data_IF_150656234435
#
_entry.id   IF_150656234435
#
_cell.length_a   1.000
_cell.length_b   1.000
_cell.length_c   1.000
_cell.angle_alpha   90.00
_cell.angle_beta   90.00
_cell.angle_gamma   90.00
#
_symmetry.space_group_name_H-M   'P 1'
#
loop_
_entity.id
_entity.type
_entity.pdbx_description
1 polymer ?
#
# COMPACT_ATOMS: atom_id res chain seq x y z
N UNK A 1 5.36 -7.38 1.77
CA UNK A 1 4.18 -6.70 1.07
C UNK A 1 2.52 -7.64 1.91
N UNK A 2 1.72 -6.99 1.81
CA UNK A 2 0.57 -7.84 2.26
C UNK A 2 0.43 -8.88 1.49
N UNK A 3 -0.03 -10.45 1.82
CA UNK A 3 -0.32 -11.36 1.34
C UNK A 3 -1.42 -11.59 0.28
N UNK A 4 -2.60 -10.78 0.73
CA UNK A 4 -4.02 -10.14 -0.36
C UNK A 4 -3.27 -9.40 -1.56
N UNK A 5 -2.14 -8.27 -1.56
CA UNK A 5 -1.91 -7.49 -2.61
C UNK A 5 -0.91 -8.30 -3.30
N UNK A 6 0.15 -8.96 -2.74
CA UNK A 6 0.56 -9.99 -3.58
C UNK A 6 0.11 -11.28 -4.40
N UNK A 7 -1.23 -11.59 -4.34
CA UNK A 7 -2.21 -12.56 -4.94
C UNK A 7 -3.04 -11.77 -5.34
N UNK A 8 -2.95 -10.26 -5.70
CA UNK A 8 -4.11 -9.54 -6.00
C UNK A 8 -2.81 -8.90 -7.67
N UNK A 9 -1.72 -8.58 -7.53
CA UNK A 9 -0.69 -8.25 -8.20
C UNK A 9 -0.85 -9.69 -8.94
N UNK A 10 -0.49 -10.86 -8.53
CA UNK A 10 -0.17 -12.03 -9.07
C UNK A 10 -1.11 -12.17 -10.45
N UNK A 11 -2.81 -11.93 -10.09
CA UNK A 11 -4.13 -12.26 -10.91
C UNK A 11 -3.83 -10.55 -11.94
N UNK A 12 -3.21 -9.64 -11.61
CA UNK A 12 -3.31 -8.82 -12.53
C UNK A 12 -1.65 -8.27 -13.45
N UNK A 13 -1.10 -9.05 -12.93
CA UNK A 13 0.33 -9.57 -13.88
C UNK A 13 -0.13 -10.27 -15.28
N UNK A 14 -1.38 -11.06 -14.82
CA UNK A 14 -1.79 -12.27 -16.12
C UNK A 14 -2.18 -11.59 -17.36
N UNK A 15 -2.58 -9.85 -17.12
CA UNK A 15 -3.08 -9.30 -18.30
C UNK A 15 -2.44 -8.16 -18.75
N UNK A 16 -2.19 -8.60 -20.10
CA UNK A 16 -1.02 -7.71 -20.85
C UNK A 16 -1.32 -6.24 -20.93
N UNK A 17 -2.47 -6.10 -20.75
CA UNK A 17 -3.05 -4.50 -20.99
C UNK A 17 -3.10 -3.62 -19.84
N UNK A 18 -2.88 -4.10 -18.86
CA UNK A 18 -3.09 -3.71 -17.39
C UNK A 18 -1.75 -3.27 -16.71
N UNK A 19 -1.61 -2.20 -15.35
CA UNK A 19 0.18 -2.04 -14.85
C UNK A 19 -0.69 -1.71 -13.37
N UNK A 20 -0.35 -2.59 -12.37
CA UNK A 20 -0.61 -2.40 -11.20
C UNK A 20 0.78 -1.86 -10.53
N UNK A 21 0.44 -0.95 -9.56
CA UNK A 21 1.77 -0.07 -9.39
C UNK A 21 1.57 0.13 -7.69
N UNK A 22 2.48 0.05 -6.68
CA UNK A 22 1.63 0.09 -5.03
C UNK A 22 2.81 0.77 -4.74
N UNK A 23 2.12 1.22 -3.49
CA UNK A 23 2.95 1.99 -2.32
C UNK A 23 2.29 1.59 -0.55
N UNK A 24 3.37 1.53 -0.14
CA UNK A 24 3.38 1.07 1.32
C UNK A 24 3.38 2.56 1.97
N UNK A 25 2.89 3.25 2.70
CA UNK A 25 3.25 4.30 3.24
C UNK A 25 3.84 3.98 4.74
N UNK A 26 4.29 3.96 5.03
CA UNK A 26 5.26 4.52 6.42
C UNK A 26 5.84 5.58 7.04
N UNK A 27 5.61 5.97 8.48
CA UNK A 27 5.45 7.40 8.71
C UNK A 27 6.80 7.84 9.23
N UNK A 28 7.23 8.92 8.63
CA UNK A 28 6.46 9.84 7.85
C UNK A 28 6.69 10.11 6.55
N UNK A 29 5.61 9.42 5.95
CA UNK A 29 5.32 9.55 4.46
C UNK A 29 4.73 10.70 3.96
N UNK A 30 5.09 11.92 2.84
CA UNK A 30 4.19 12.93 2.41
C UNK A 30 3.49 12.06 0.87
N UNK A 31 2.25 12.99 0.77
CA UNK A 31 1.86 12.85 -0.62
C UNK A 31 2.66 12.91 -1.79
N UNK A 32 3.52 13.87 -1.94
CA UNK A 32 4.68 13.78 -2.21
C UNK A 32 6.13 12.65 -2.68
N UNK A 33 6.12 12.30 -1.53
CA UNK A 33 6.79 10.71 -1.81
C UNK A 33 6.08 9.78 -2.30
N UNK A 34 5.00 9.47 -1.97
CA UNK A 34 3.84 8.64 -3.09
C UNK A 34 4.03 8.99 -4.24
N UNK A 35 3.27 9.82 -4.73
CA UNK A 35 3.11 10.77 -6.07
C UNK A 35 4.77 10.40 -6.57
N UNK A 36 5.67 10.70 -5.99
CA UNK A 36 7.60 10.46 -7.10
C UNK A 36 7.45 9.19 -6.78
N UNK A 37 7.22 8.17 -5.81
CA UNK A 37 7.11 6.44 -6.12
C UNK A 37 6.35 5.89 -7.28
N UNK A 38 4.69 6.71 -7.12
CA UNK A 38 4.03 6.27 -8.82
C UNK A 38 4.75 6.33 -9.73
N UNK A 39 5.17 7.60 -9.90
CA UNK A 39 5.90 8.10 -11.04
C UNK A 39 6.91 7.24 -11.60
N UNK A 40 7.61 6.82 -10.62
CA UNK A 40 9.00 6.53 -10.58
C UNK A 40 9.04 4.50 -10.95
N UNK A 41 7.78 4.29 -10.88
CA UNK A 41 7.18 2.98 -11.03
C UNK A 41 6.68 3.04 -13.04
N UNK A 42 5.51 4.28 -13.06
CA UNK A 42 5.50 3.85 -14.37
C UNK A 42 6.34 4.44 -15.41
N UNK A 43 7.29 5.06 -14.58
CA UNK A 43 8.09 5.66 -15.49
C UNK A 43 9.05 4.54 -16.56
N UNK A 44 9.12 3.65 -16.68
CA UNK A 44 9.29 2.25 -17.30
C UNK A 44 8.68 2.42 -18.25
N UNK A 45 9.25 1.71 -19.67
CA UNK A 45 8.69 1.42 -20.72
C UNK A 45 8.00 -0.14 -20.70
N UNK A 46 6.82 -0.54 -21.53
CA UNK A 46 6.25 -1.32 -21.13
C UNK A 46 6.83 -3.15 -20.88
N UNK A 47 8.19 -3.05 -22.16
CA UNK A 47 9.11 -3.78 -21.91
C UNK A 47 10.10 -4.00 -21.15
N UNK A 48 9.95 -2.68 -20.13
CA UNK A 48 11.25 -2.59 -18.88
C UNK A 48 12.63 -2.42 -19.33
N UNK A 49 12.58 -1.61 -20.81
CA UNK A 49 14.03 -1.64 -21.18
C UNK A 49 15.04 -0.01 -21.69
N UNK A 50 13.97 0.90 -20.98
CA UNK A 50 13.91 2.21 -21.23
C UNK A 50 13.33 3.50 -20.45
N UNK A 51 14.02 4.25 -19.62
CA UNK A 51 12.67 5.48 -19.48
C UNK A 51 12.15 6.27 -20.25
N UNK A 52 10.57 6.50 -19.46
CA UNK A 52 9.81 7.27 -20.48
C UNK A 52 10.52 8.55 -21.06
N UNK A 53 10.34 9.49 -22.18
CA UNK A 53 11.40 10.22 -22.78
C UNK A 53 11.25 11.55 -22.06
N UNK A 54 9.41 11.60 -21.93
CA UNK A 54 9.10 12.91 -20.60
C UNK A 54 9.23 13.08 -19.62
N UNK A 55 9.38 11.97 -18.84
CA UNK A 55 10.36 11.71 -17.84
C UNK A 55 11.54 12.17 -17.37
N UNK A 56 12.72 11.75 -18.58
CA UNK A 56 13.66 12.14 -18.63
C UNK A 56 13.59 13.19 -19.55
N UNK A 57 13.32 14.31 -20.24
CA UNK A 57 13.04 15.75 -20.02
C UNK A 57 12.88 16.43 -18.95
N UNK A 58 11.62 15.96 -18.00
CA UNK A 58 11.09 16.76 -16.95
C UNK A 58 12.60 16.32 -15.97
N UNK A 59 13.56 15.66 -15.53
CA UNK A 59 14.60 15.40 -14.87
C UNK A 59 15.97 16.59 -15.33
N UNK A 60 16.07 16.55 -16.71
CA UNK A 60 17.09 17.11 -17.94
C UNK A 60 16.87 18.79 -17.24
N UNK A 61 15.80 19.19 -17.38
CA UNK A 61 15.40 20.80 -17.52
C UNK A 61 15.34 20.94 -16.21
N UNK A 62 15.46 20.22 -15.13
CA UNK A 62 15.95 21.04 -13.55
C UNK A 62 17.15 21.33 -13.42
N UNK A 63 17.36 22.36 -13.50
CA UNK A 63 18.64 22.95 -13.71
C UNK A 63 19.13 23.49 -12.42
N UNK A 64 19.93 24.02 -11.80
CA UNK A 64 20.66 24.36 -10.83
C UNK A 64 20.11 26.06 -10.39
N UNK A 65 19.67 26.57 -9.52
CA UNK A 65 20.21 25.98 -8.10
C UNK A 65 19.78 24.37 -7.50
N UNK A 66 18.22 24.67 -7.84
CA UNK A 66 17.22 23.27 -7.24
C UNK A 66 17.57 22.19 -8.02
N UNK A 67 18.46 22.00 -7.03
CA UNK A 67 18.71 20.30 -7.72
C UNK A 67 18.05 19.37 -7.78
N UNK A 68 18.09 18.45 -8.72
CA UNK A 68 17.80 17.03 -9.39
C UNK A 68 16.29 16.47 -8.93
N UNK A 69 15.99 17.34 -8.19
CA UNK A 69 14.09 16.90 -8.50
C UNK A 69 13.23 17.95 -8.30
N UNK A 70 11.80 17.34 -9.95
CA UNK A 70 11.19 18.55 -10.51
C UNK A 70 9.87 19.01 -9.44
N UNK A 71 9.72 19.74 -9.40
CA UNK A 71 8.90 20.47 -8.06
C UNK A 71 7.37 19.43 -8.39
N UNK A 72 6.61 19.49 -7.11
CA UNK A 72 5.47 18.60 -6.92
C UNK A 72 4.38 18.86 -7.77
N UNK A 73 3.84 19.86 -8.56
CA UNK A 73 3.10 19.92 -9.72
C UNK A 73 3.47 19.55 -10.86
N UNK A 74 4.60 19.49 -11.19
CA UNK A 74 5.13 18.83 -12.02
C UNK A 74 5.05 17.12 -11.73
N UNK A 75 5.20 17.00 -10.73
CA UNK A 75 4.92 15.25 -10.58
C UNK A 75 3.66 14.33 -10.98
N UNK A 76 2.60 15.49 -10.23
CA UNK A 76 1.34 15.43 -10.31
C UNK A 76 0.50 15.11 -11.97
N UNK A 77 1.18 15.92 -12.95
CA UNK A 77 1.10 16.18 -14.47
C UNK A 77 1.59 15.41 -15.03
N UNK A 78 2.92 14.61 -14.59
CA UNK A 78 3.80 13.70 -14.82
C UNK A 78 3.20 12.21 -14.65
N UNK A 79 2.74 12.11 -13.37
CA UNK A 79 1.70 11.21 -13.30
C UNK A 79 0.67 10.62 -14.57
N UNK A 80 0.24 11.53 -14.43
CA UNK A 80 -1.49 11.49 -15.31
C UNK A 80 -0.93 11.13 -16.68
N UNK A 81 0.15 11.86 -17.13
CA UNK A 81 0.65 11.88 -18.94
C UNK A 81 1.26 10.14 -18.66
N UNK A 82 1.79 9.46 -17.73
CA UNK A 82 1.99 8.19 -17.72
C UNK A 82 1.04 7.02 -17.19
N UNK A 83 -0.24 7.67 -16.52
CA UNK A 83 -1.17 7.00 -16.57
C UNK A 83 -2.16 6.88 -17.88
N UNK A 84 -1.81 7.87 -18.91
CA UNK A 84 -2.45 7.95 -20.26
C UNK A 84 -1.81 7.05 -21.63
N UNK A 85 -0.69 6.35 -21.03
CA UNK A 85 0.46 5.72 -22.24
C UNK A 85 0.04 4.09 -22.01
N UNK A 86 -1.17 3.71 -20.81
CA UNK A 86 -1.50 2.95 -20.55
C UNK A 86 -2.84 2.41 -20.26
N UNK A 87 -3.62 1.36 -20.85
CA UNK A 87 -5.08 1.20 -21.12
C UNK A 87 -5.53 1.23 -19.96
N UNK A 88 -4.84 0.94 -18.98
CA UNK A 88 -5.51 0.50 -17.83
C UNK A 88 -4.34 0.68 -16.11
N UNK A 89 -4.42 1.09 -15.66
CA UNK A 89 -3.76 1.35 -14.53
C UNK A 89 -4.20 1.40 -12.44
N UNK A 90 -4.18 0.58 -12.07
CA UNK A 90 -4.53 0.32 -11.11
C UNK A 90 -3.20 0.32 -9.89
N UNK A 91 -3.88 1.57 -9.32
CA UNK A 91 -2.75 2.29 -8.30
C UNK A 91 -2.90 1.79 -6.36
N UNK A 92 -2.46 0.52 -6.31
CA UNK A 92 -2.69 0.34 -4.50
C UNK A 92 -1.69 1.27 -3.58
N UNK A 93 -2.95 1.94 -2.42
CA UNK A 93 -1.84 2.99 -1.59
C UNK A 93 -2.09 2.30 -0.24
N UNK A 94 -1.47 1.29 0.51
CA UNK A 94 -1.29 0.52 1.69
C UNK A 94 -1.06 1.26 2.88
N UNK A 95 -1.33 1.18 4.02
CA UNK A 95 -1.53 1.65 5.22
C UNK A 95 -1.92 3.32 5.24
N UNK A 96 -2.58 4.43 3.98
CA UNK A 96 -2.85 5.42 4.00
C UNK A 96 -3.36 6.54 5.61
N UNK A 97 -3.01 5.83 6.38
CA UNK A 97 -3.40 6.84 7.22
C UNK A 97 -1.96 7.00 8.08
N UNK A 98 -0.96 6.35 7.51
CA UNK A 98 0.42 6.86 7.79
C UNK A 98 1.05 7.69 6.96
N UNK A 99 0.29 8.42 6.12
CA UNK A 99 0.76 9.66 5.12
C UNK A 99 0.07 10.55 5.83
N UNK A 100 1.29 11.70 6.08
CA UNK A 100 0.68 12.54 6.55
C UNK A 100 0.03 13.99 6.35
N UNK A 101 -0.53 13.82 5.06
CA UNK A 101 -1.36 14.93 4.21
C UNK A 101 -1.98 13.96 3.83
N UNK A 102 -2.68 12.77 3.96
CA UNK A 102 -3.26 12.20 3.36
C UNK A 102 -4.37 12.52 2.48
N UNK A 103 -5.00 13.86 3.28
CA UNK A 103 -5.57 14.79 2.53
C UNK A 103 -5.85 15.32 0.55
N UNK A 104 -4.62 15.82 0.93
CA UNK A 104 -3.91 16.27 -0.32
C UNK A 104 -3.49 15.64 -1.20
N UNK A 105 -3.20 13.96 -1.11
CA UNK A 105 -2.97 13.27 -1.48
C UNK A 105 -4.01 12.17 -2.24
N UNK A 106 -4.93 11.99 -1.81
CA UNK A 106 -6.39 12.01 -2.17
C UNK A 106 -7.24 12.78 -2.89
N UNK A 107 -7.15 14.38 -2.79
CA UNK A 107 -7.25 14.99 -4.03
C UNK A 107 -6.91 15.16 -5.21
N UNK A 108 -5.55 14.93 -4.90
CA UNK A 108 -4.79 15.08 -6.00
C UNK A 108 -4.83 13.25 -6.62
N UNK A 109 -5.33 12.45 -6.38
CA UNK A 109 -5.81 11.08 -7.17
C UNK A 109 -6.88 11.44 -7.27
N UNK A 110 -8.03 11.84 -6.84
CA UNK A 110 -9.26 11.91 -7.51
C UNK A 110 -9.07 12.64 -8.87
N UNK A 111 -8.53 14.14 -8.63
CA UNK A 111 -8.54 15.07 -9.63
C UNK A 111 -7.35 13.90 -10.86
N UNK A 112 -6.76 13.19 -10.53
CA UNK A 112 -6.10 12.08 -11.38
C UNK A 112 -7.05 11.36 -12.40
N UNK A 113 -8.63 10.92 -11.77
CA UNK A 113 -9.35 9.98 -11.65
C UNK A 113 -10.00 11.10 -12.58
N UNK A 114 -10.54 11.92 -12.42
CA UNK A 114 -11.93 12.69 -13.18
C UNK A 114 -10.69 12.91 -14.50
N UNK A 115 -9.61 13.14 -14.70
CA UNK A 115 -9.13 13.39 -16.12
C UNK A 115 -9.02 11.76 -17.02
N UNK A 116 -9.46 10.63 -16.07
CA UNK A 116 -9.01 9.67 -16.76
C UNK A 116 -9.46 8.01 -16.28
N UNK A 117 -11.40 8.53 -16.25
CA UNK A 117 -12.75 7.63 -15.62
C UNK A 117 -12.10 6.65 -15.49
N UNK A 118 -12.22 5.93 -16.63
CA UNK A 118 -11.96 4.15 -17.21
C UNK A 118 -10.50 3.72 -16.74
N UNK A 119 -9.42 4.53 -16.89
CA UNK A 119 -8.50 4.26 -17.29
C UNK A 119 -7.39 4.38 -15.99
N UNK A 120 -7.82 4.48 -14.63
CA UNK A 120 -6.99 4.72 -13.57
C UNK A 120 -8.81 4.12 -12.71
N UNK A 121 -7.80 3.06 -11.42
CA UNK A 121 -8.44 2.35 -10.86
C UNK A 121 -7.76 2.81 -9.13
N UNK A 122 -8.24 2.72 -8.33
CA UNK A 122 -7.68 2.77 -6.63
C UNK A 122 -8.14 1.70 -5.92
N UNK A 123 -7.33 1.41 -4.93
CA UNK A 123 -7.25 0.48 -4.11
C UNK A 123 -6.31 0.84 -2.74
N UNK A 124 -7.69 1.48 -1.92
CA UNK A 124 -6.76 1.94 -0.48
C UNK A 124 -7.02 1.16 0.67
N UNK A 125 -5.87 1.08 1.97
CA UNK A 125 -6.35 0.41 3.07
C UNK A 125 -5.57 1.55 3.84
N UNK A 126 -6.63 0.95 4.89
CA UNK A 126 -5.81 2.23 6.23
C UNK A 126 -6.74 1.98 7.09
N UNK A 127 -6.19 2.43 8.57
CA UNK A 127 -7.27 2.69 9.56
C UNK A 127 -8.09 3.50 9.09
N UNK A 128 -9.37 3.72 9.94
CA UNK A 128 -10.86 4.31 9.81
C UNK A 128 -10.74 5.37 10.00
N UNK A 129 -9.49 6.29 10.78
CA UNK A 129 -9.36 7.56 11.18
C UNK A 129 -9.12 8.15 10.12
N UNK A 130 -9.31 7.38 8.25
CA UNK A 130 -8.99 8.07 7.34
C UNK A 130 -10.45 7.78 6.46
N UNK A 131 -11.23 8.94 5.98
CA UNK A 131 -12.46 8.93 5.31
C UNK A 131 -11.84 9.16 3.96
N UNK A 132 -12.01 8.17 3.26
CA UNK A 132 -11.65 7.62 1.73
C UNK A 132 -13.00 8.07 1.02
N UNK A 133 -14.17 7.71 1.95
CA UNK A 133 -15.53 7.70 1.04
C UNK A 133 -15.66 9.26 0.79
N UNK A 134 -15.30 9.62 1.88
CA UNK A 134 -15.49 11.62 1.57
C UNK A 134 -15.05 11.88 0.32
N UNK A 135 -14.02 11.74 -0.24
CA UNK A 135 -13.17 12.04 -1.56
C UNK A 135 -14.02 11.41 -2.86
N UNK A 136 -14.37 9.95 -2.68
CA UNK A 136 -13.97 9.02 -3.57
C UNK A 136 -15.75 8.16 -3.46
N UNK A 137 -16.61 8.83 -3.81
CA UNK A 137 -17.58 8.78 -3.22
C UNK A 137 -18.31 7.74 -4.12
N UNK A 138 -19.42 6.64 -3.46
CA UNK A 138 -19.59 5.35 -4.10
C UNK A 138 -18.23 4.21 -4.46
N UNK A 139 -17.44 4.07 -3.81
CA UNK A 139 -16.16 3.09 -3.86
C UNK A 139 -17.08 2.28 -3.05
N UNK A 140 -16.72 1.25 -3.40
CA UNK A 140 -16.79 -0.18 -2.61
C UNK A 140 -16.00 -0.29 -1.51
N UNK A 141 -16.07 -0.67 -0.58
CA UNK A 141 -15.30 -1.08 0.67
C UNK A 141 -15.70 -2.50 1.78
N UNK A 142 -14.22 -3.19 2.01
CA UNK A 142 -14.60 -3.83 3.32
C UNK A 142 -14.52 -3.36 4.30
N UNK A 143 -15.11 -3.06 5.52
CA UNK A 143 -14.34 -2.92 6.77
C UNK A 143 -14.23 -4.17 7.74
N UNK A 144 -13.11 -3.80 7.83
CA UNK A 144 -12.57 -5.27 8.93
C UNK A 144 -12.90 -5.19 10.53
N UNK A 145 -14.26 -5.06 11.28
CA UNK A 145 -13.86 -4.65 12.75
C UNK A 145 -13.07 -5.87 13.79
N UNK A 146 -12.94 -5.40 14.48
CA UNK A 146 -11.92 -6.04 15.51
C UNK A 146 -12.89 -7.81 15.95
N UNK A 147 -14.05 -7.45 15.57
CA UNK A 147 -15.12 -8.71 16.43
C UNK A 147 -15.06 -9.66 15.13
N UNK A 148 -15.17 -9.02 13.94
CA UNK A 148 -14.67 -9.80 12.64
C UNK A 148 -13.01 -10.85 12.61
N UNK A 149 -12.10 -10.18 13.09
CA UNK A 149 -10.79 -10.45 13.18
C UNK A 149 -10.44 -11.12 14.58
N UNK A 150 -11.40 -10.81 15.92
CA UNK A 150 -10.78 -11.68 17.01
C UNK A 150 -10.55 -13.18 17.14
N UNK A 151 -11.48 -13.78 16.11
CA UNK A 151 -11.18 -15.23 16.18
C UNK A 151 -9.98 -15.54 15.19
N UNK A 152 -10.08 -15.03 14.35
CA UNK A 152 -8.73 -15.46 13.19
C UNK A 152 -7.56 -14.91 14.10
N UNK A 153 -7.39 -14.19 14.50
CA UNK A 153 -6.41 -13.69 15.33
C UNK A 153 -5.96 -14.70 17.00
N UNK A 154 -6.62 -15.10 17.46
CA UNK A 154 -6.95 -16.10 18.25
C UNK A 154 -6.00 -17.26 18.08
N UNK A 155 -6.88 -18.19 16.89
CA UNK A 155 -6.20 -19.00 16.15
C UNK A 155 -5.06 -19.15 15.75
N UNK A 156 -4.84 -17.77 15.08
CA UNK A 156 -3.37 -17.57 14.31
C UNK A 156 -2.51 -17.74 15.56
N UNK A 157 -2.44 -16.95 16.72
CA UNK A 157 -1.54 -16.74 17.87
C UNK A 157 -1.20 -18.36 18.53
N UNK A 158 -2.38 -18.90 18.63
CA UNK A 158 -2.41 -20.42 19.22
C UNK A 158 -1.65 -20.74 18.00
N UNK A 159 -1.82 -21.04 17.24
CA UNK A 159 -1.11 -21.88 16.26
C UNK A 159 0.43 -21.54 16.27
N UNK A 160 0.52 -20.25 16.12
CA UNK A 160 2.21 -19.93 15.98
C UNK A 160 2.96 -20.21 17.31
N UNK A 161 2.54 -20.04 18.28
CA UNK A 161 3.14 -20.31 19.72
C UNK A 161 3.36 -22.02 19.40
N UNK A 162 2.44 -22.74 18.96
CA UNK A 162 2.49 -24.20 18.95
C UNK A 162 3.66 -24.80 17.63
N UNK A 163 3.30 -23.98 16.62
CA UNK A 163 4.63 -24.33 15.86
C UNK A 163 6.04 -24.25 16.33
N UNK A 164 6.35 -23.29 17.57
CA UNK A 164 7.19 -22.94 18.20
C UNK A 164 7.98 -23.77 19.08
N UNK A 165 6.92 -24.61 19.39
CA UNK A 165 6.68 -25.73 20.49
C UNK A 165 8.30 -26.39 21.06
N UNK A 166 8.98 -26.63 20.03
CA UNK A 166 10.23 -26.98 19.88
C UNK A 166 11.23 -26.12 20.40
N UNK A 167 11.24 -25.10 20.32
CA UNK A 167 12.07 -24.20 20.26
C UNK A 167 11.96 -23.69 22.16
N UNK A 168 11.01 -24.37 22.78
CA UNK A 168 10.88 -24.16 23.89
C UNK A 168 11.59 -25.20 24.97
N UNK A 169 12.59 -24.84 25.15
CA UNK A 169 13.82 -26.03 25.96
C UNK A 169 13.09 -26.27 27.59
N UNK A 170 12.11 -26.93 27.83
CA UNK A 170 11.56 -27.24 29.14
C UNK A 170 11.54 -28.98 29.40
N UNK A 171 12.11 -29.39 30.57
CA UNK A 171 12.20 -30.93 30.36
C UNK A 171 10.34 -31.47 30.85
N UNK A 172 9.75 -30.13 31.54
CA UNK A 172 8.63 -30.68 32.08
C UNK A 172 7.67 -29.99 31.25
N UNK A 173 6.62 -31.23 30.87
CA UNK A 173 5.68 -31.20 29.61
C UNK A 173 4.27 -29.95 30.58
N UNK A 174 4.44 -30.42 32.12
CA UNK A 174 2.95 -29.72 32.29
C UNK A 174 3.33 -28.12 32.87
N UNK A 175 4.93 -27.76 33.03
CA UNK A 175 5.26 -26.31 33.13
C UNK A 175 5.65 -25.78 31.69
N UNK A 176 6.00 -26.56 30.42
CA UNK A 176 5.45 -26.15 28.87
C UNK A 176 4.77 -25.47 28.75
N UNK A 177 3.34 -26.65 28.87
CA UNK A 177 2.05 -26.34 28.53
C UNK A 177 1.55 -24.94 29.11
N UNK A 178 1.73 -24.67 30.67
CA UNK A 178 1.68 -23.81 31.51
C UNK A 178 2.24 -22.23 30.82
N UNK A 179 3.36 -22.57 30.54
CA UNK A 179 4.25 -21.23 29.58
C UNK A 179 3.70 -21.12 28.33
N UNK A 180 3.39 -22.11 27.47
CA UNK A 180 2.96 -21.60 26.22
C UNK A 180 1.52 -20.89 25.77
N UNK A 181 0.49 -21.17 27.18
CA UNK A 181 -0.89 -20.90 27.77
C UNK A 181 -0.53 -19.08 27.97
N UNK A 182 0.90 -19.07 28.83
CA UNK A 182 0.72 -17.76 28.83
C UNK A 182 1.34 -17.11 28.35
N UNK A 183 1.71 -17.51 27.17
CA UNK A 183 2.69 -16.46 25.88
C UNK A 183 0.79 -16.67 24.98
N UNK A 184 0.50 -17.25 24.58
CA UNK A 184 -0.66 -16.90 24.12
C UNK A 184 -1.91 -15.68 24.71
N UNK A 185 -2.05 -15.67 25.77
CA UNK A 185 -2.65 -15.13 26.69
C UNK A 185 -1.81 -13.56 26.78
N UNK A 186 -0.61 -13.56 26.88
CA UNK A 186 0.05 -12.07 26.48
C UNK A 186 -0.16 -11.94 25.65
N UNK A 187 0.06 -12.50 24.38
CA UNK A 187 0.06 -11.93 22.94
C UNK A 187 -1.74 -11.49 22.59
N UNK A 188 -2.32 -12.15 22.57
CA UNK A 188 -3.93 -12.42 22.51
C UNK A 188 -4.16 -10.48 23.08
N UNK A 189 -3.78 -11.01 24.43
CA UNK A 189 -3.84 -9.36 24.71
C UNK A 189 -3.56 -7.86 24.68
N UNK A 190 -2.05 -8.38 23.98
CA UNK A 190 -1.36 -6.87 23.23
C UNK A 190 -2.41 -7.38 21.84
N UNK A 191 -2.43 -8.23 21.22
CA UNK A 191 -2.88 -8.06 19.78
C UNK A 191 -4.72 -6.94 19.50
N UNK A 192 -5.03 -7.71 20.67
CA UNK A 192 -6.30 -6.63 21.15
C UNK A 192 -6.90 -5.22 21.66
N UNK A 193 -5.11 -4.61 22.04
CA UNK A 193 -5.35 -3.19 22.08
C UNK A 193 -3.89 -2.53 21.63
N UNK A 194 -4.22 -2.14 20.42
CA UNK A 194 -3.53 -0.76 19.80
C UNK A 194 -4.59 -0.15 19.07
#
# INVERSE_FOLDING_TARGET
MSTIIESFYSDVARQDDQRMIYFYCISPTTSDDVIRSLVSQLAWTLDGNAIETSILAMFNDAKPPNATIPITEDWSAALLKLCQRVSKVIIVIDALDECFDFSKLLATLRRLQIKQLDGVKFVFSSRLNVDVEKVFTGSEGVTLATEDTSKDMSIYIENEVRSKEEDIECWDEATKRQFMNRIVLVLANFAGGM
#
